data_IF_490348524486
#
_entry.id   IF_490348524486
#
_cell.length_a   1.000
_cell.length_b   1.000
_cell.length_c   1.000
_cell.angle_alpha   90.00
_cell.angle_beta   90.00
_cell.angle_gamma   90.00
#
_symmetry.space_group_name_H-M   'P 1'
#
loop_
_entity.id
_entity.type
_entity.pdbx_description
1 polymer ?
#
# COMPACT_ATOMS: atom_id res chain seq x y z
N UNK A 1 -13.13 -0.07 -1.56
CA UNK A 1 -12.50 1.36 -2.25
C UNK A 1 -13.44 1.11 -3.18
N UNK A 2 -13.42 2.61 -4.47
CA UNK A 2 -14.62 2.65 -5.76
C UNK A 2 -14.23 1.91 -6.51
N UNK A 3 -15.42 1.30 -7.11
CA UNK A 3 -14.69 0.33 -8.19
C UNK A 3 -14.23 1.26 -9.75
N UNK A 4 -13.55 0.80 -10.87
CA UNK A 4 -12.77 1.93 -11.48
C UNK A 4 -13.65 1.89 -12.57
N UNK A 5 -14.12 2.79 -13.28
CA UNK A 5 -14.69 3.74 -14.66
C UNK A 5 -13.92 4.05 -15.44
N UNK A 6 -14.63 3.62 -16.79
CA UNK A 6 -14.06 4.29 -17.91
C UNK A 6 -14.95 4.54 -18.65
N UNK A 7 -14.79 5.36 -19.92
CA UNK A 7 -15.54 6.25 -20.82
C UNK A 7 -15.01 5.84 -22.12
N UNK A 8 -15.39 5.27 -22.72
CA UNK A 8 -15.52 3.93 -23.80
C UNK A 8 -15.83 5.25 -25.05
N UNK A 9 -15.35 5.57 -26.40
CA UNK A 9 -15.99 6.52 -27.50
C UNK A 9 -15.60 5.40 -28.83
N UNK A 10 -16.83 5.47 -29.72
CA UNK A 10 -16.72 4.85 -30.72
C UNK A 10 -15.59 5.86 -31.84
N UNK A 11 -14.09 5.39 -31.92
CA UNK A 11 -13.36 6.38 -32.62
C UNK A 11 -13.84 6.66 -34.19
N UNK A 12 -14.58 6.21 -35.05
CA UNK A 12 -15.48 6.31 -36.06
C UNK A 12 -16.67 7.50 -36.13
N UNK A 13 -17.26 6.95 -35.04
CA UNK A 13 -18.36 7.97 -34.76
C UNK A 13 -18.03 9.44 -34.21
N UNK A 14 -16.96 9.34 -33.28
CA UNK A 14 -16.22 10.32 -32.95
C UNK A 14 -15.57 11.35 -34.16
N UNK A 15 -14.76 11.01 -34.76
CA UNK A 15 -14.66 11.50 -35.69
C UNK A 15 -15.63 12.25 -36.95
N UNK A 16 -16.46 11.78 -37.13
CA UNK A 16 -17.45 11.78 -37.73
C UNK A 16 -18.41 13.15 -37.08
N UNK A 17 -18.14 13.45 -35.92
CA UNK A 17 -18.90 14.46 -35.25
C UNK A 17 -20.05 13.82 -34.73
N UNK A 18 -20.46 12.62 -34.27
CA UNK A 18 -21.68 11.76 -34.21
C UNK A 18 -21.27 11.02 -32.60
N UNK A 19 -21.02 11.67 -31.76
CA UNK A 19 -20.01 10.96 -30.75
C UNK A 19 -20.85 9.99 -30.16
N UNK A 20 -20.64 8.59 -29.66
CA UNK A 20 -21.13 7.39 -29.69
C UNK A 20 -19.98 7.20 -28.32
N UNK A 21 -20.43 7.42 -27.09
CA UNK A 21 -19.72 6.95 -26.14
C UNK A 21 -20.71 6.73 -24.89
N UNK A 22 -19.69 5.68 -23.72
CA UNK A 22 -20.59 5.41 -22.63
C UNK A 22 -19.77 5.14 -21.68
N UNK A 23 -20.17 5.00 -20.07
CA UNK A 23 -19.53 4.68 -18.79
C UNK A 23 -19.69 3.88 -18.75
N UNK A 24 -18.47 2.92 -18.61
CA UNK A 24 -18.59 1.21 -18.08
C UNK A 24 -17.83 1.20 -16.85
N UNK A 25 -18.50 0.47 -15.43
CA UNK A 25 -17.66 -0.19 -14.44
C UNK A 25 -16.92 -1.15 -15.12
N UNK A 26 -15.67 -1.42 -14.42
CA UNK A 26 -15.16 -2.64 -14.67
C UNK A 26 -14.72 -4.08 -13.17
N UNK A 27 -15.00 -5.43 -13.98
CA UNK A 27 -14.30 -5.63 -15.06
C UNK A 27 -15.84 -5.33 -15.75
N UNK A 28 -15.38 -5.14 -17.47
CA UNK A 28 -16.31 -5.29 -18.45
C UNK A 28 -16.29 -6.27 -19.80
N UNK A 29 -17.13 -6.84 -19.84
CA UNK A 29 -17.57 -7.33 -21.31
C UNK A 29 -16.95 -6.85 -22.58
N UNK A 30 -15.85 -6.96 -23.25
CA UNK A 30 -15.69 -6.58 -24.91
C UNK A 30 -16.78 -6.56 -25.63
N UNK A 31 -17.66 -7.71 -25.63
CA UNK A 31 -18.68 -7.65 -26.76
C UNK A 31 -20.05 -6.94 -25.78
N UNK A 32 -20.33 -6.83 -24.86
CA UNK A 32 -21.02 -5.73 -24.64
C UNK A 32 -20.49 -4.59 -25.18
N UNK A 33 -19.41 -4.04 -24.54
CA UNK A 33 -18.55 -2.96 -25.72
C UNK A 33 -19.15 -2.64 -26.36
N UNK A 34 -19.05 -3.79 -27.70
CA UNK A 34 -18.97 -3.80 -28.87
C UNK A 34 -20.07 -3.29 -29.61
N UNK A 35 -21.33 -4.07 -28.83
CA UNK A 35 -22.79 -4.26 -29.00
C UNK A 35 -23.09 -2.78 -28.61
N UNK A 36 -23.38 -2.07 -27.77
CA UNK A 36 -23.72 -0.94 -27.19
C UNK A 36 -23.00 0.28 -27.70
N UNK A 37 -21.79 0.16 -27.93
CA UNK A 37 -21.06 1.55 -28.96
C UNK A 37 -20.95 1.02 -30.38
N UNK A 38 -21.41 -0.33 -30.82
CA UNK A 38 -21.92 -0.41 -32.50
C UNK A 38 -20.36 -0.62 -32.89
N UNK A 39 -19.28 -1.09 -32.37
CA UNK A 39 -18.22 -1.34 -33.18
C UNK A 39 -18.42 -2.32 -33.92
N UNK A 40 -17.35 -2.01 -35.20
CA UNK A 40 -17.34 -3.06 -35.78
C UNK A 40 -15.58 -3.62 -35.82
N UNK A 41 -15.35 -4.62 -35.24
CA UNK A 41 -13.53 -4.45 -35.58
C UNK A 41 -13.25 -4.88 -36.62
N UNK A 42 -13.97 -5.84 -37.58
CA UNK A 42 -14.17 -6.68 -38.31
C UNK A 42 -13.60 -6.00 -39.42
N UNK A 43 -14.20 -4.55 -39.37
CA UNK A 43 -14.32 -3.50 -40.32
C UNK A 43 -13.22 -2.36 -39.85
N UNK A 44 -12.77 -2.84 -38.89
CA UNK A 44 -11.56 -1.65 -37.99
C UNK A 44 -12.17 -0.38 -37.21
N UNK A 45 -13.07 -0.57 -36.73
CA UNK A 45 -14.14 0.39 -35.99
C UNK A 45 -12.89 0.35 -34.75
N UNK A 46 -12.20 1.04 -34.11
CA UNK A 46 -11.47 1.29 -33.25
C UNK A 46 -12.29 2.22 -31.94
N UNK A 47 -12.06 1.87 -30.50
CA UNK A 47 -12.25 2.81 -29.73
C UNK A 47 -11.47 3.26 -29.13
N UNK A 48 -11.64 4.13 -28.55
CA UNK A 48 -10.89 4.86 -27.29
C UNK A 48 -11.11 5.21 -26.36
N UNK A 49 -10.43 5.22 -24.48
CA UNK A 49 -10.85 5.87 -23.94
C UNK A 49 -10.60 6.95 -23.69
N UNK A 50 -11.59 8.07 -23.42
CA UNK A 50 -11.56 9.72 -23.54
C UNK A 50 -11.13 9.76 -21.74
N UNK A 51 -11.55 9.30 -20.91
CA UNK A 51 -12.23 9.65 -19.51
C UNK A 51 -12.16 8.35 -18.81
N UNK A 52 -11.29 8.47 -17.29
CA UNK A 52 -11.74 7.36 -16.45
C UNK A 52 -11.62 7.99 -14.81
N UNK A 53 -11.84 6.81 -13.78
CA UNK A 53 -12.27 7.11 -12.40
C UNK A 53 -11.81 5.71 -11.64
N UNK A 54 -11.06 6.22 -10.43
CA UNK A 54 -11.02 5.45 -9.08
C UNK A 54 -10.21 4.22 -9.78
N UNK A 55 -9.44 5.08 -10.42
CA UNK A 55 -7.88 4.50 -10.66
C UNK A 55 -6.33 4.19 -9.83
N UNK A 56 -6.83 5.45 -8.81
CA UNK A 56 -4.98 5.64 -7.92
C UNK A 56 -4.19 5.91 -7.75
N UNK A 57 -3.87 6.35 -8.74
CA UNK A 57 -2.91 6.42 -9.40
C UNK A 57 -2.32 5.33 -10.74
N UNK A 58 -2.82 4.51 -10.71
CA UNK A 58 -2.78 3.11 -11.96
C UNK A 58 -2.81 4.04 -13.16
N UNK A 59 -1.59 4.16 -14.04
CA UNK A 59 -2.01 4.41 -16.01
C UNK A 59 -3.01 4.09 -16.79
N UNK A 60 -3.96 4.59 -16.94
CA UNK A 60 -4.73 4.40 -18.08
C UNK A 60 -4.51 5.74 -19.47
N UNK A 61 -4.22 4.96 -20.30
CA UNK A 61 -3.99 5.90 -22.07
C UNK A 61 -5.34 5.39 -22.49
N UNK A 62 -5.14 6.14 -23.76
CA UNK A 62 -6.54 6.50 -24.55
C UNK A 62 -6.17 5.15 -25.48
N UNK A 63 -5.55 4.36 -25.38
CA UNK A 63 -5.37 2.83 -26.03
C UNK A 63 -4.91 1.89 -24.81
N UNK A 64 -5.11 2.10 -23.89
CA UNK A 64 -5.27 1.26 -22.86
C UNK A 64 -5.89 -0.02 -22.95
N UNK A 65 -5.79 -1.35 -22.92
CA UNK A 65 -6.35 -2.54 -23.20
C UNK A 65 -7.77 -2.88 -22.09
N UNK A 66 -8.60 -2.74 -22.12
CA UNK A 66 -10.03 -3.19 -22.09
C UNK A 66 -9.66 -4.39 -20.76
N UNK A 67 -8.89 -5.49 -21.23
CA UNK A 67 -8.47 -6.86 -20.19
C UNK A 67 -7.59 -6.17 -19.19
N UNK A 68 -6.58 -5.20 -19.44
CA UNK A 68 -5.87 -5.34 -18.25
C UNK A 68 -6.52 -4.41 -17.58
N UNK A 69 -7.39 -3.54 -17.83
CA UNK A 69 -8.25 -2.57 -17.38
C UNK A 69 -9.12 -3.31 -15.86
N UNK A 70 -9.78 -4.61 -16.86
CA UNK A 70 -10.02 -5.85 -16.34
C UNK A 70 -9.45 -6.16 -14.76
N UNK A 71 -8.47 -6.81 -15.87
CA UNK A 71 -7.09 -7.14 -14.32
C UNK A 71 -6.91 -6.57 -13.11
N UNK A 72 -6.98 -5.61 -13.56
CA UNK A 72 -6.73 -4.08 -12.44
C UNK A 72 -7.91 -4.26 -11.51
N UNK A 73 -8.64 -3.99 -11.80
CA UNK A 73 -9.90 -3.95 -11.22
C UNK A 73 -10.75 -5.04 -10.57
N UNK A 74 -10.03 -6.23 -10.80
CA UNK A 74 -10.48 -7.56 -9.69
C UNK A 74 -9.19 -7.49 -9.00
N UNK A 75 -8.23 -6.72 -9.50
CA UNK A 75 -7.15 -6.59 -8.34
C UNK A 75 -6.89 -6.01 -7.30
N UNK A 76 -7.75 -4.91 -7.67
CA UNK A 76 -8.27 -3.84 -6.91
C UNK A 76 -9.40 -4.44 -5.84
N UNK A 77 -10.41 -4.95 -6.49
CA UNK A 77 -11.44 -5.48 -5.18
C UNK A 77 -10.20 -6.65 -3.85
N UNK A 78 -9.46 -7.32 -4.57
CA UNK A 78 -8.62 -8.60 -3.62
C UNK A 78 -8.29 -7.56 -2.84
N UNK A 79 -8.01 -6.15 -2.29
CA UNK A 79 -7.19 -5.71 -1.76
C UNK A 79 -8.08 -4.43 -1.10
N UNK A 80 -9.46 -4.33 -1.39
CA UNK A 80 -10.45 -3.43 -1.18
C UNK A 80 -11.09 -3.57 0.65
N UNK A 81 -11.07 -4.87 0.76
CA UNK A 81 -10.88 -5.16 2.15
C UNK A 81 -10.14 -5.38 2.95
N UNK A 82 -8.29 -4.66 2.36
CA UNK A 82 -6.77 -4.73 3.28
C UNK A 82 -7.41 -3.88 4.29
N UNK A 83 -7.42 -4.11 5.50
CA UNK A 83 -6.89 -3.21 6.71
C UNK A 83 -6.27 -2.33 6.61
N UNK A 84 -6.21 -0.96 7.18
CA UNK A 84 -5.35 -0.09 7.10
C UNK A 84 -4.92 0.40 5.37
N UNK A 85 -5.69 0.42 4.55
CA UNK A 85 -5.48 0.33 3.33
C UNK A 85 -5.04 2.13 2.64
N UNK A 86 -5.78 2.86 3.75
CA UNK A 86 -5.74 4.27 3.57
C UNK A 86 -4.41 4.71 3.53
N UNK A 87 -3.94 4.26 5.01
CA UNK A 87 -2.38 4.50 5.08
C UNK A 87 -1.41 3.84 4.61
N UNK A 88 -1.54 2.89 4.10
CA UNK A 88 -0.58 2.35 2.89
C UNK A 88 -0.94 3.21 1.76
N UNK A 89 -1.87 4.08 1.07
CA UNK A 89 -1.88 4.72 0.04
C UNK A 89 -1.26 6.19 0.56
N UNK A 90 -0.96 6.48 1.40
CA UNK A 90 -0.29 7.59 1.75
C UNK A 90 1.41 7.57 1.75
N UNK A 91 2.15 5.89 1.56
CA UNK A 91 3.50 6.00 1.50
C UNK A 91 3.97 4.95 -0.26
N UNK A 92 2.50 4.45 -0.12
CA UNK A 92 2.90 3.41 -1.35
C UNK A 92 2.19 3.29 -2.60
N UNK A 93 2.78 3.27 -3.62
CA UNK A 93 1.56 3.42 -5.01
C UNK A 93 0.41 1.98 -5.08
N UNK A 94 -0.47 2.17 -5.16
CA UNK A 94 -1.48 1.05 -5.83
C UNK A 94 -1.13 -0.35 -6.53
N UNK A 95 0.21 0.14 -7.32
CA UNK A 95 0.73 -0.84 -7.72
C UNK A 95 1.81 -2.33 -6.86
N UNK A 96 2.27 -1.27 -5.98
CA UNK A 96 2.77 -1.60 -4.69
C UNK A 96 1.86 -2.39 -3.63
N UNK A 97 1.13 -1.65 -3.04
CA UNK A 97 0.11 -2.21 -2.20
C UNK A 97 -0.29 -3.77 -3.03
N UNK A 98 -0.78 -3.94 -4.55
CA UNK A 98 -0.95 -4.52 -5.22
C UNK A 98 -0.20 -5.79 -5.18
N UNK A 99 1.00 -5.74 -5.62
CA UNK A 99 2.12 -6.70 -5.74
C UNK A 99 2.58 -7.48 -4.18
N UNK A 100 2.22 -6.40 -3.07
CA UNK A 100 2.92 -6.69 -1.76
C UNK A 100 2.43 -6.86 -1.02
N UNK A 101 1.04 -7.62 -1.66
CA UNK A 101 -0.62 -7.29 -0.10
C UNK A 101 -0.20 -7.80 0.86
N UNK A 102 0.24 -9.23 0.76
CA UNK A 102 0.70 -10.30 1.84
C UNK A 102 2.17 -9.67 2.71
N UNK A 103 3.00 -8.88 2.42
CA UNK A 103 4.05 -8.31 3.15
C UNK A 103 3.77 -7.21 3.51
N UNK A 104 2.56 -6.20 3.37
CA UNK A 104 1.87 -5.52 3.99
C UNK A 104 1.80 -5.12 5.58
N UNK A 105 2.92 -4.48 6.06
CA UNK A 105 2.27 -4.70 7.76
C UNK A 105 2.53 -2.98 8.43
N UNK A 106 0.82 -2.90 9.24
CA UNK A 106 0.43 -1.54 9.66
C UNK A 106 0.77 -1.83 11.54
N UNK A 107 1.75 -0.87 12.27
CA UNK A 107 1.92 -1.08 13.47
C UNK A 107 1.29 -0.04 13.96
N UNK A 108 -0.13 0.00 14.98
CA UNK A 108 -0.85 0.98 15.33
C UNK A 108 0.10 1.74 16.84
N UNK A 109 0.72 2.90 16.83
CA UNK A 109 1.62 3.32 17.71
C UNK A 109 1.56 5.10 17.92
N UNK A 110 1.75 5.38 18.81
CA UNK A 110 1.28 7.18 18.92
C UNK A 110 3.03 7.78 18.55
N UNK A 111 3.51 7.06 19.18
CA UNK A 111 5.55 7.54 18.60
C UNK A 111 6.10 6.38 18.14
N UNK A 112 7.57 7.16 18.04
CA UNK A 112 8.51 6.05 17.98
C UNK A 112 9.19 5.25 18.96
N UNK A 113 9.02 5.47 20.39
CA UNK A 113 8.99 4.84 21.59
C UNK A 113 7.70 3.62 22.20
N UNK A 114 6.48 3.78 21.58
CA UNK A 114 5.20 3.01 21.83
C UNK A 114 5.73 1.97 20.13
N UNK A 115 5.84 2.56 18.93
CA UNK A 115 6.19 1.74 17.49
C UNK A 115 6.95 0.35 18.08
N UNK A 116 8.32 1.13 18.84
CA UNK A 116 9.11 -0.03 19.36
C UNK A 116 8.59 -1.04 20.19
N UNK A 117 7.94 -0.07 21.04
CA UNK A 117 7.52 -1.33 22.70
C UNK A 117 6.58 -2.21 21.56
N UNK A 118 5.44 -1.84 20.51
CA UNK A 118 4.68 -3.05 19.74
C UNK A 118 5.24 -4.00 19.11
N UNK A 119 6.41 -3.64 18.16
CA UNK A 119 7.01 -4.42 17.43
C UNK A 119 8.00 -5.40 18.23
N UNK A 120 8.30 -5.14 19.86
CA UNK A 120 9.23 -5.84 20.08
C UNK A 120 7.99 -6.97 20.84
N UNK A 121 7.25 -6.66 21.45
CA UNK A 121 6.08 -7.20 21.89
C UNK A 121 5.46 -8.28 21.36
N UNK A 122 5.34 -8.27 19.73
CA UNK A 122 5.13 -8.60 18.62
C UNK A 122 5.69 -10.09 18.19
N UNK A 123 7.24 -9.40 18.87
CA UNK A 123 8.70 -10.82 18.35
C UNK A 123 8.22 -11.67 19.64
N UNK A 124 7.38 -11.63 20.77
CA UNK A 124 7.20 -12.15 21.75
C UNK A 124 8.78 -11.55 22.89
N UNK A 125 8.40 -10.55 23.30
CA UNK A 125 9.51 -9.79 24.35
C UNK A 125 11.42 -9.12 23.58
N UNK A 126 11.72 -8.50 25.15
CA UNK A 126 12.82 -7.56 24.78
C UNK A 126 13.90 -9.36 24.72
N UNK A 127 13.54 -10.64 25.55
CA UNK A 127 14.17 -11.48 25.13
C UNK A 127 14.68 -12.25 24.11
N UNK A 128 13.57 -11.83 23.05
CA UNK A 128 13.85 -12.32 21.84
C UNK A 128 14.87 -11.92 20.99
N UNK A 129 15.04 -10.10 21.54
CA UNK A 129 16.31 -9.45 21.13
C UNK A 129 17.58 -10.13 20.49
N UNK A 130 18.22 -9.60 19.57
CA UNK A 130 19.97 -10.26 19.57
C UNK A 130 20.41 -9.91 20.54
N UNK A 131 21.60 -9.99 20.98
CA UNK A 131 22.70 -9.67 22.01
C UNK A 131 23.07 -8.63 21.13
N UNK A 132 23.25 -7.90 19.98
CA UNK A 132 23.99 -7.17 19.39
C UNK A 132 23.26 -5.99 19.89
N UNK A 133 21.45 -6.14 19.56
CA UNK A 133 20.80 -5.04 19.62
C UNK A 133 20.76 -4.67 20.97
N UNK A 134 20.44 -5.88 21.88
CA UNK A 134 20.02 -5.39 23.65
C UNK A 134 21.68 -4.69 23.95
N UNK A 135 23.26 -4.89 23.45
CA UNK A 135 24.51 -4.48 23.79
C UNK A 135 24.15 -2.55 23.13
N UNK A 136 23.55 -2.37 22.42
CA UNK A 136 23.64 -1.43 21.61
C UNK A 136 22.74 -0.08 22.10
N UNK A 137 21.59 -0.71 22.59
CA UNK A 137 20.94 -0.05 23.53
C UNK A 137 20.71 0.22 24.84
N UNK A 138 21.41 -0.71 25.45
CA UNK A 138 21.67 -0.85 26.91
C UNK A 138 22.78 0.56 27.25
N UNK A 139 21.46 0.98 28.76
CA UNK A 139 21.95 2.51 29.12
C UNK A 139 22.63 1.70 30.41
N UNK A 140 24.07 1.93 29.77
CA UNK A 140 25.50 2.03 30.95
C UNK A 140 25.25 3.15 31.97
N UNK A 141 24.83 4.02 31.21
CA UNK A 141 24.93 5.28 32.67
C UNK A 141 24.08 5.25 33.95
N UNK A 142 22.71 4.75 33.29
CA UNK A 142 21.49 4.15 34.37
C UNK A 142 21.76 3.38 35.43
N UNK A 143 22.06 2.13 34.89
CA UNK A 143 22.48 1.13 35.25
C UNK A 143 23.60 1.25 36.04
N UNK A 144 24.89 1.62 35.94
CA UNK A 144 26.00 2.30 37.03
C UNK A 144 25.68 3.16 38.06
N UNK A 145 24.46 4.38 37.54
CA UNK A 145 23.73 4.89 38.54
C UNK A 145 23.51 4.12 39.64
N UNK A 146 22.72 3.46 39.16
CA UNK A 146 21.49 2.06 40.34
C UNK A 146 22.82 1.41 40.86
N UNK A 147 23.63 0.63 40.32
CA UNK A 147 25.23 0.12 41.15
C UNK A 147 25.65 1.08 42.32
N UNK A 148 26.03 2.47 41.93
CA UNK A 148 26.50 3.21 42.40
C UNK A 148 25.62 3.62 43.87
N UNK A 149 24.10 3.36 44.05
CA UNK A 149 23.15 3.78 44.66
C UNK A 149 23.21 2.49 45.63
N UNK A 150 22.86 1.66 45.26
CA UNK A 150 22.50 0.18 45.81
C UNK A 150 23.72 -0.43 46.63
N UNK A 151 24.55 -1.15 45.20
CA UNK A 151 25.34 -2.09 45.72
C UNK A 151 27.31 -1.72 45.73
N UNK A 152 27.39 -0.49 45.46
CA UNK A 152 28.90 0.33 45.29
C UNK A 152 29.09 1.67 46.07
N UNK A 153 29.94 2.17 46.68
CA UNK A 153 30.49 3.17 46.74
C UNK A 153 32.07 3.84 45.84
N UNK A 154 31.98 5.39 45.78
CA UNK A 154 32.38 5.67 45.38
C UNK A 154 34.05 6.02 45.64
N UNK A 155 35.23 6.31 45.33
CA UNK A 155 36.08 6.49 46.26
C UNK A 155 36.82 7.19 44.83
N UNK A 156 38.20 7.57 45.46
CA UNK A 156 39.32 8.33 44.73
C UNK A 156 39.79 7.34 42.78
N UNK A 157 39.44 6.38 43.21
CA UNK A 157 40.23 5.46 42.36
C UNK A 157 39.23 4.47 41.64
N UNK A 158 38.28 4.68 42.07
CA UNK A 158 36.61 3.79 41.46
C UNK A 158 35.55 3.51 42.25
N UNK A 159 35.01 2.34 42.50
CA UNK A 159 34.25 1.96 43.51
C UNK A 159 34.55 0.70 44.06
N UNK A 160 33.67 0.41 45.05
CA UNK A 160 33.96 -0.32 45.90
C UNK A 160 32.46 -1.01 46.27
N UNK A 161 32.64 -2.08 46.46
CA UNK A 161 31.02 -3.01 46.78
C UNK A 161 30.92 -3.12 48.39
N UNK A 162 29.61 -2.90 48.24
CA UNK A 162 29.12 -2.44 49.31
C UNK A 162 28.80 -3.63 50.55
N UNK A 163 29.07 -3.92 51.88
CA UNK A 163 28.74 -5.37 52.74
C UNK A 163 27.79 -5.06 53.78
#
# INVERSE_FOLDING_TARGET
>A
METPKIYIVNLSSYNNGNTRGKWYELPVDMGRVERELQLDPEHGEEYAIHDFKNFYGFSVGEYSSISELNDYAEKLEEISDLDHIKEFLEIYSIDDIISCKDDLEFVEAEDDEDLAAELVAQMGGVETLSQATLEQYFNYAAYGRDLAISDYSQTSHGYVRNI
#
